data_IF_239375278808
#
_entry.id   IF_239375278808
#
_cell.length_a   1.000
_cell.length_b   1.000
_cell.length_c   1.000
_cell.angle_alpha   90.00
_cell.angle_beta   90.00
_cell.angle_gamma   90.00
#
_symmetry.space_group_name_H-M   'P 1'
#
loop_
_entity.id
_entity.type
_entity.pdbx_description
1 polymer ?
#
# COMPACT_ATOMS: atom_id res chain seq x y z
N UNK A 1 -32.09 -15.40 -15.80
CA UNK A 1 -30.59 -14.21 -15.57
C UNK A 1 -30.24 -14.94 -14.23
N UNK A 2 -29.33 -15.52 -13.89
CA UNK A 2 -28.35 -15.98 -12.57
C UNK A 2 -28.66 -14.34 -11.47
N UNK A 3 -29.43 -14.75 -10.50
CA UNK A 3 -29.76 -13.38 -9.20
C UNK A 3 -28.18 -13.13 -8.53
N UNK A 4 -27.42 -14.30 -8.84
CA UNK A 4 -26.04 -14.40 -8.41
C UNK A 4 -25.31 -12.81 -9.48
N UNK A 5 -25.03 -13.54 -10.43
CA UNK A 5 -24.29 -12.70 -11.43
C UNK A 5 -25.09 -10.86 -11.45
N UNK A 6 -26.57 -10.97 -10.97
CA UNK A 6 -26.47 -9.05 -11.06
C UNK A 6 -26.53 -8.59 -9.55
N UNK A 7 -26.40 -9.51 -8.51
CA UNK A 7 -25.94 -8.71 -7.79
C UNK A 7 -24.40 -8.63 -7.55
N UNK A 8 -23.53 -9.74 -7.86
CA UNK A 8 -22.00 -9.48 -8.36
C UNK A 8 -21.57 -7.80 -8.93
N UNK A 9 -22.47 -7.64 -9.65
CA UNK A 9 -22.11 -6.70 -11.02
C UNK A 9 -22.84 -5.05 -10.42
N UNK A 10 -23.91 -5.14 -9.31
CA UNK A 10 -24.35 -4.24 -8.60
C UNK A 10 -23.40 -3.66 -7.07
N UNK A 11 -22.61 -5.08 -6.54
CA UNK A 11 -22.08 -5.34 -5.32
C UNK A 11 -20.61 -4.83 -5.72
N UNK A 12 -19.99 -5.05 -6.93
CA UNK A 12 -18.15 -4.57 -7.13
C UNK A 12 -17.92 -5.70 -6.77
N UNK A 13 -18.31 -7.41 -6.76
CA UNK A 13 -17.77 -8.23 -6.23
C UNK A 13 -17.40 -9.65 -7.16
N UNK A 14 -15.74 -9.63 -7.51
CA UNK A 14 -15.58 -10.29 -8.65
C UNK A 14 -15.46 -11.59 -8.28
N UNK A 15 -15.56 -12.64 -8.71
CA UNK A 15 -15.35 -14.14 -8.58
C UNK A 15 -16.06 -15.55 -9.23
N UNK A 16 -15.72 -16.45 -9.56
CA UNK A 16 -17.14 -17.46 -10.10
C UNK A 16 -16.34 -18.84 -9.29
N UNK A 17 -15.28 -18.61 -8.81
CA UNK A 17 -15.27 -19.97 -7.30
C UNK A 17 -16.19 -20.24 -6.27
N UNK A 18 -16.29 -21.64 -6.19
CA UNK A 18 -17.19 -22.18 -4.98
C UNK A 18 -17.03 -21.63 -3.99
N UNK A 19 -15.97 -21.26 -3.70
CA UNK A 19 -15.94 -20.76 -2.15
C UNK A 19 -16.32 -18.87 -2.11
N UNK A 20 -16.05 -18.70 -3.15
CA UNK A 20 -16.99 -17.01 -2.85
C UNK A 20 -18.67 -16.52 -3.29
N UNK A 21 -18.98 -18.26 -3.80
CA UNK A 21 -20.46 -18.62 -4.06
C UNK A 21 -21.10 -18.42 -2.60
N UNK A 22 -20.31 -19.28 -1.76
CA UNK A 22 -21.05 -19.55 -0.37
C UNK A 22 -20.65 -18.05 0.73
N UNK A 23 -19.71 -17.69 0.36
CA UNK A 23 -19.63 -16.04 1.16
C UNK A 23 -20.94 -15.23 0.90
N UNK A 24 -21.04 -15.16 -0.71
CA UNK A 24 -22.06 -14.50 -1.03
C UNK A 24 -23.52 -14.99 -0.78
N UNK A 25 -23.56 -16.07 -0.40
CA UNK A 25 -24.95 -17.02 -0.01
C UNK A 25 -25.16 -16.61 1.34
N UNK A 26 -24.03 -16.53 2.21
CA UNK A 26 -24.14 -16.20 3.33
C UNK A 26 -24.33 -14.85 3.59
N UNK A 27 -24.27 -13.52 2.88
CA UNK A 27 -23.96 -12.19 2.55
C UNK A 27 -25.43 -11.97 2.44
N UNK A 28 -26.38 -12.65 1.34
CA UNK A 28 -27.82 -13.03 1.11
C UNK A 28 -28.60 -13.06 2.35
N UNK A 29 -28.18 -14.09 2.99
CA UNK A 29 -28.71 -14.47 4.21
C UNK A 29 -29.47 -13.62 5.45
N UNK A 30 -28.03 -13.05 5.85
CA UNK A 30 -27.51 -12.15 6.71
C UNK A 30 -28.33 -10.56 6.27
N UNK A 31 -27.77 -10.49 5.37
CA UNK A 31 -27.87 -8.43 5.03
C UNK A 31 -29.62 -8.09 5.33
N UNK A 32 -30.50 -8.68 5.29
CA UNK A 32 -31.51 -8.58 6.00
C UNK A 32 -32.09 -8.57 7.21
N UNK A 33 -31.22 -9.24 8.49
CA UNK A 33 -31.20 -9.37 9.55
C UNK A 33 -30.84 -7.73 10.43
N UNK A 34 -30.77 -7.44 11.61
CA UNK A 34 -30.13 -6.81 12.92
C UNK A 34 -28.78 -7.27 13.45
N UNK A 35 -28.51 -8.76 13.04
CA UNK A 35 -27.54 -9.95 13.46
C UNK A 35 -26.43 -8.91 13.18
N UNK A 36 -25.58 -8.68 14.49
CA UNK A 36 -24.33 -8.16 13.88
C UNK A 36 -22.86 -9.62 13.44
N UNK A 37 -22.62 -8.39 12.72
CA UNK A 37 -21.29 -10.07 11.70
C UNK A 37 -20.47 -9.47 12.04
N UNK A 38 -19.16 -10.61 12.24
CA UNK A 38 -18.29 -10.79 12.00
C UNK A 38 -17.50 -11.28 10.74
N UNK A 39 -16.86 -10.27 10.05
CA UNK A 39 -16.07 -11.12 8.61
C UNK A 39 -14.45 -11.69 9.52
N UNK A 40 -13.67 -12.31 9.31
CA UNK A 40 -12.60 -12.89 8.99
C UNK A 40 -12.00 -13.05 7.65
N UNK A 41 -10.65 -13.02 7.81
CA UNK A 41 -9.49 -12.95 6.60
C UNK A 41 -8.56 -12.11 6.38
N UNK A 42 -7.57 -12.79 5.76
CA UNK A 42 -6.47 -12.00 5.89
C UNK A 42 -6.31 -10.53 5.09
N UNK A 43 -5.11 -9.99 5.42
CA UNK A 43 -5.22 -8.58 4.82
C UNK A 43 -5.46 -8.68 3.33
N UNK A 44 -5.82 -7.28 3.12
CA UNK A 44 -6.01 -7.44 1.30
C UNK A 44 -6.89 -8.21 0.73
N UNK A 45 -7.98 -9.21 1.63
CA UNK A 45 -8.88 -10.18 0.65
C UNK A 45 -10.13 -9.27 0.68
N UNK A 46 -10.28 -7.97 0.58
CA UNK A 46 -11.72 -7.16 0.56
C UNK A 46 -12.71 -7.78 1.41
N UNK A 47 -12.61 -7.34 2.42
CA UNK A 47 -13.22 -7.26 3.83
C UNK A 47 -14.21 -6.76 3.74
N UNK A 48 -13.86 -4.83 3.02
CA UNK A 48 -14.75 -3.74 3.06
C UNK A 48 -15.78 -4.00 1.96
N UNK A 49 -15.27 -4.49 1.03
CA UNK A 49 -15.95 -4.89 -0.02
C UNK A 49 -17.50 -5.73 0.05
N UNK A 50 -17.00 -6.86 0.79
CA UNK A 50 -18.14 -7.17 1.62
C UNK A 50 -18.92 -6.96 2.97
N UNK A 51 -18.28 -6.24 3.55
CA UNK A 51 -19.41 -4.99 4.28
C UNK A 51 -20.27 -4.38 3.80
N UNK A 52 -19.50 -3.38 2.60
CA UNK A 52 -20.44 -2.64 1.89
C UNK A 52 -21.91 -3.27 1.17
N UNK A 53 -21.42 -4.77 0.71
CA UNK A 53 -22.53 -5.60 0.21
C UNK A 53 -23.63 -6.21 1.23
N UNK A 54 -23.34 -6.18 2.60
CA UNK A 54 -24.22 -6.82 3.66
C UNK A 54 -25.17 -5.23 3.97
N UNK A 55 -24.29 -3.79 3.54
CA UNK A 55 -24.83 -3.02 4.09
C UNK A 55 -26.12 -2.64 2.86
N UNK A 56 -25.71 -2.89 1.82
CA UNK A 56 -26.75 -2.54 0.67
C UNK A 56 -27.66 -3.28 0.30
N UNK A 57 -27.57 -4.49 0.44
CA UNK A 57 -28.55 -5.78 0.87
C UNK A 57 -29.22 -5.53 2.27
N UNK A 58 -29.31 -4.54 3.00
CA UNK A 58 -30.09 -4.63 4.57
C UNK A 58 -31.34 -3.46 4.19
N UNK A 59 -32.19 -3.81 5.06
CA UNK A 59 -33.27 -2.81 5.21
C UNK A 59 -32.43 -1.26 5.28
N UNK A 60 -31.26 -1.10 5.95
CA UNK A 60 -30.63 0.16 5.72
C UNK A 60 -29.61 0.46 4.95
N UNK A 61 -29.65 0.10 3.40
CA UNK A 61 -29.05 0.06 2.45
C UNK A 61 -29.29 1.97 2.21
N UNK A 62 -30.39 2.41 2.29
CA UNK A 62 -30.79 3.99 2.72
C UNK A 62 -29.87 4.72 3.48
N UNK A 63 -29.76 4.51 4.38
CA UNK A 63 -29.26 4.94 5.35
C UNK A 63 -27.14 5.32 5.42
N UNK A 64 -26.92 6.33 6.48
CA UNK A 64 -25.36 5.93 6.09
C UNK A 64 -24.46 4.75 6.74
N UNK A 65 -23.65 4.17 5.73
CA UNK A 65 -22.79 3.77 6.55
C UNK A 65 -21.26 4.32 7.27
N UNK A 66 -20.86 4.39 8.25
CA UNK A 66 -19.65 4.80 8.83
C UNK A 66 -18.55 3.30 8.94
N UNK A 67 -17.69 3.65 8.30
CA UNK A 67 -16.62 2.93 8.24
C UNK A 67 -15.28 3.48 9.25
N UNK A 68 -14.78 2.74 9.89
CA UNK A 68 -13.76 3.32 10.66
C UNK A 68 -12.94 1.90 10.86
N UNK A 69 -11.62 2.22 10.40
CA UNK A 69 -10.21 1.63 10.61
C UNK A 69 -9.65 1.75 11.85
N UNK A 70 -10.15 0.42 13.04
CA UNK A 70 -9.93 0.49 14.24
C UNK A 70 -8.10 0.45 14.33
N UNK A 71 -7.03 -0.18 13.58
CA UNK A 71 -5.68 -0.02 13.41
C UNK A 71 -5.06 1.51 12.74
N UNK A 72 -5.93 1.54 12.54
CA UNK A 72 -5.48 3.52 11.22
C UNK A 72 -5.70 4.77 12.54
N UNK A 73 -6.04 4.35 13.84
CA UNK A 73 -6.62 5.61 14.13
C UNK A 73 -5.71 5.43 15.78
N UNK A 74 -4.71 6.02 16.26
CA UNK A 74 -3.82 6.26 17.40
C UNK A 74 -5.16 5.45 18.17
N UNK A 75 -4.02 5.06 19.43
CA UNK A 75 -5.01 4.04 20.91
C UNK A 75 -5.88 5.15 21.60
N UNK A 76 -5.23 6.34 21.75
CA UNK A 76 -5.67 7.52 22.60
C UNK A 76 -6.65 8.13 21.99
N UNK A 77 -6.76 8.30 20.87
CA UNK A 77 -7.97 8.99 20.03
C UNK A 77 -9.15 8.18 19.68
N UNK A 78 -8.80 7.08 19.83
CA UNK A 78 -9.80 6.02 18.79
C UNK A 78 -11.33 5.97 19.97
N UNK A 79 -11.11 6.26 21.16
CA UNK A 79 -12.44 6.44 22.32
C UNK A 79 -13.15 7.87 21.93
N UNK A 80 -12.89 8.81 21.42
CA UNK A 80 -12.48 9.69 20.88
C UNK A 80 -13.38 9.79 19.86
N UNK A 81 -13.32 9.35 18.97
CA UNK A 81 -13.66 9.37 17.58
C UNK A 81 -14.84 8.22 17.31
N UNK A 82 -14.30 7.32 18.48
CA UNK A 82 -15.75 5.94 17.93
C UNK A 82 -17.43 6.94 19.46
N UNK A 83 -16.59 7.51 20.04
CA UNK A 83 -18.18 7.69 21.10
C UNK A 83 -18.20 9.43 21.65
N UNK A 84 -17.07 10.16 20.57
CA UNK A 84 -17.50 11.41 20.93
C UNK A 84 -17.09 11.98 21.85
N UNK A 85 -16.48 13.33 22.36
CA UNK A 85 -16.39 14.34 23.73
C UNK A 85 -16.71 15.23 23.61
N UNK A 86 -17.13 15.90 25.34
CA UNK A 86 -17.03 17.03 24.91
C UNK A 86 -16.26 17.90 25.62
N UNK A 87 -16.49 19.37 25.46
CA UNK A 87 -15.88 20.43 25.25
C UNK A 87 -14.91 20.06 27.41
N UNK A 88 -13.85 20.32 26.87
CA UNK A 88 -12.40 19.77 27.79
C UNK A 88 -12.66 18.50 28.75
N UNK A 89 -13.02 17.60 27.85
CA UNK A 89 -12.64 16.37 28.60
C UNK A 89 -11.23 15.70 28.12
N UNK A 90 -10.55 16.13 27.40
CA UNK A 90 -8.94 16.04 27.25
C UNK A 90 -8.27 17.23 26.86
N UNK A 91 -6.63 17.22 27.65
CA UNK A 91 -6.18 18.24 26.46
C UNK A 91 -5.96 18.74 25.39
N UNK A 92 -6.70 19.13 24.22
CA UNK A 92 -6.74 19.69 22.99
C UNK A 92 -8.24 19.80 22.94
N UNK A 93 -9.31 19.31 23.55
CA UNK A 93 -10.84 19.08 23.57
C UNK A 93 -11.19 20.91 23.51
N UNK A 94 -11.27 21.60 22.51
CA UNK A 94 -11.61 23.06 22.23
C UNK A 94 -12.87 23.12 22.24
N UNK A 95 -13.64 22.19 21.23
CA UNK A 95 -14.84 21.84 21.25
C UNK A 95 -15.75 20.83 21.26
N UNK A 96 -16.84 20.38 21.37
CA UNK A 96 -17.96 19.42 21.49
C UNK A 96 -17.78 18.68 20.44
N UNK A 97 -18.02 17.27 19.95
CA UNK A 97 -17.46 16.64 18.23
C UNK A 97 -18.21 15.23 18.86
N UNK A 98 -19.08 14.93 18.38
CA UNK A 98 -20.25 14.06 18.04
C UNK A 98 -19.00 12.54 17.40
N UNK A 99 -19.26 11.21 17.94
CA UNK A 99 -18.37 10.44 17.89
C UNK A 99 -19.06 9.63 16.35
N UNK A 100 -18.22 8.09 15.91
CA UNK A 100 -18.88 7.59 14.71
C UNK A 100 -20.28 6.97 15.03
N UNK A 101 -20.29 6.65 16.49
CA UNK A 101 -21.76 5.83 16.80
C UNK A 101 -23.58 6.39 16.92
N UNK A 102 -22.60 8.12 16.82
CA UNK A 102 -23.49 9.30 16.76
C UNK A 102 -24.01 9.46 15.56
N UNK A 103 -22.84 9.56 14.75
CA UNK A 103 -22.83 9.91 12.70
C UNK A 103 -23.82 8.49 11.98
N UNK A 104 -23.60 7.16 12.68
CA UNK A 104 -23.96 6.03 12.19
C UNK A 104 -25.06 5.78 13.06
N UNK A 105 -26.17 6.63 13.53
CA UNK A 105 -27.56 6.29 13.87
C UNK A 105 -28.47 5.88 13.19
N UNK A 106 -29.51 4.79 13.11
CA UNK A 106 -30.42 4.48 12.13
C UNK A 106 -29.44 3.43 10.95
N UNK A 107 -28.36 3.84 10.77
CA UNK A 107 -27.50 3.55 10.05
C UNK A 107 -26.55 1.95 10.01
N UNK A 108 -25.47 1.75 9.57
CA UNK A 108 -24.42 0.79 9.87
C UNK A 108 -22.94 1.23 10.00
N UNK A 109 -22.51 0.76 11.26
CA UNK A 109 -21.19 0.67 11.44
C UNK A 109 -20.33 -0.13 11.36
N UNK A 110 -19.75 0.16 10.07
CA UNK A 110 -17.92 -0.74 9.73
C UNK A 110 -16.42 -0.40 10.73
N UNK A 111 -16.71 -1.52 12.01
CA UNK A 111 -15.70 -1.12 12.48
C UNK A 111 -14.01 -2.47 11.43
N UNK A 112 -13.65 -2.31 10.93
CA UNK A 112 -11.94 -2.96 10.90
C UNK A 112 -11.15 -3.06 11.54
N UNK A 113 -10.52 -4.26 11.73
CA UNK A 113 -9.10 -4.29 12.36
C UNK A 113 -9.81 -4.56 13.70
N UNK A 114 -11.09 -4.39 13.91
CA UNK A 114 -11.13 -4.72 15.61
C UNK A 114 -10.53 -5.42 16.69
N UNK A 115 -9.76 -6.00 16.08
CA UNK A 115 -9.10 -6.69 16.91
C UNK A 115 -7.42 -5.83 17.74
N UNK A 116 -7.66 -4.62 16.50
CA UNK A 116 -6.83 -3.48 17.22
C UNK A 116 -6.88 -2.60 18.72
N UNK A 117 -8.40 -3.07 18.52
CA UNK A 117 -9.25 -2.10 19.77
C UNK A 117 -8.62 -2.25 21.06
N UNK A 118 -8.11 -0.91 22.36
CA UNK A 118 -7.96 -1.30 23.67
C UNK A 118 -8.68 -1.88 24.21
N UNK A 119 -8.17 -2.43 25.39
CA UNK A 119 -9.60 -3.03 26.42
C UNK A 119 -10.54 -2.34 26.70
N UNK A 120 -10.03 -1.13 27.14
CA UNK A 120 -11.25 -0.02 27.29
C UNK A 120 -12.33 0.24 26.75
N UNK A 121 -11.80 0.55 25.62
CA UNK A 121 -12.91 0.48 24.26
C UNK A 121 -13.75 -0.41 24.29
N UNK A 122 -13.12 -1.57 24.42
CA UNK A 122 -14.03 -2.58 24.16
C UNK A 122 -15.16 -2.48 24.70
N UNK A 123 -14.93 -2.26 26.55
CA UNK A 123 -15.94 -2.37 27.27
C UNK A 123 -16.94 -1.53 26.79
N UNK A 124 -16.74 -0.52 26.53
CA UNK A 124 -17.54 0.62 25.66
C UNK A 124 -19.05 0.41 24.57
N UNK A 125 -17.88 -0.48 23.90
CA UNK A 125 -18.14 -1.00 22.80
C UNK A 125 -19.32 -1.98 22.90
N UNK A 126 -19.03 -3.36 23.80
CA UNK A 126 -19.65 -4.14 24.72
C UNK A 126 -21.21 -3.65 24.93
N UNK A 127 -21.12 -2.23 25.24
CA UNK A 127 -22.54 -1.75 26.08
C UNK A 127 -22.97 -0.95 24.39
N UNK A 128 -22.59 -0.47 23.93
CA UNK A 128 -23.62 -0.14 22.44
C UNK A 128 -23.92 -1.22 21.59
N UNK A 129 -23.14 -2.50 21.95
CA UNK A 129 -23.59 -3.67 21.34
C UNK A 129 -24.74 -4.42 21.98
N UNK A 130 -25.08 -4.38 23.24
CA UNK A 130 -26.43 -4.78 23.88
C UNK A 130 -27.24 -4.43 23.98
N UNK A 131 -27.17 -2.73 24.67
CA UNK A 131 -28.37 -1.57 24.50
C UNK A 131 -28.09 -0.55 24.04
N UNK A 132 -27.26 -0.69 22.94
CA UNK A 132 -27.60 0.97 22.59
C UNK A 132 -26.73 2.18 23.45
N UNK A 133 -26.70 1.58 23.71
CA UNK A 133 -26.42 3.19 24.90
C UNK A 133 -24.45 3.24 25.39
N UNK A 134 -24.30 4.36 25.10
CA UNK A 134 -22.96 4.96 25.63
C UNK A 134 -22.99 6.54 25.75
N UNK A 135 -22.02 6.92 26.81
CA UNK A 135 -21.40 8.38 26.56
C UNK A 135 -20.35 8.40 25.96
N UNK A 136 -20.53 10.04 25.96
CA UNK A 136 -19.16 10.22 25.57
C UNK A 136 -18.19 10.99 26.23
N UNK A 137 -16.95 10.99 26.14
CA UNK A 137 -15.76 11.03 26.80
C UNK A 137 -15.67 12.55 27.43
N UNK A 138 -15.74 12.48 29.07
CA UNK A 138 -16.33 13.67 29.82
C UNK A 138 -17.26 13.61 29.90
N UNK A 139 -18.69 13.24 29.57
CA UNK A 139 -20.05 13.19 30.03
C UNK A 139 -20.22 11.91 30.80
N UNK A 140 -21.08 12.44 31.67
CA UNK A 140 -21.99 11.71 32.16
C UNK A 140 -23.56 11.06 31.65
N UNK A 141 -24.27 11.83 30.47
CA UNK A 141 -24.98 11.83 29.97
C UNK A 141 -25.52 10.39 29.27
N UNK A 142 -26.20 9.85 29.42
CA UNK A 142 -26.32 8.85 28.53
C UNK A 142 -27.04 9.01 27.25
N UNK A 143 -26.72 8.42 26.38
CA UNK A 143 -26.95 8.48 24.53
C UNK A 143 -27.59 7.17 24.25
N UNK A 144 -28.76 7.17 23.46
CA UNK A 144 -28.94 5.70 22.88
C UNK A 144 -29.12 5.72 21.06
N UNK A 145 -28.25 5.04 20.75
CA UNK A 145 -28.30 5.04 18.89
C UNK A 145 -28.67 3.32 18.67
N UNK A 146 -29.26 3.16 17.38
CA UNK A 146 -29.54 2.23 16.89
C UNK A 146 -29.09 1.78 15.77
N UNK A 147 -27.70 1.06 15.64
CA UNK A 147 -26.41 1.37 14.65
C UNK A 147 -26.50 -0.45 14.77
N UNK A 148 -26.66 -1.36 13.35
CA UNK A 148 -25.89 -2.13 13.11
C UNK A 148 -24.70 -2.38 13.06
N UNK A 149 -24.18 -3.15 13.41
CA UNK A 149 -22.43 -3.52 13.51
C UNK A 149 -22.23 -4.78 12.40
N UNK A 150 -21.13 -4.03 11.68
CA UNK A 150 -20.22 -4.82 10.94
C UNK A 150 -18.69 -4.82 11.50
N UNK A 151 -17.99 -6.16 11.87
CA UNK A 151 -16.66 -5.99 12.55
C UNK A 151 -16.07 -6.52 11.26
N UNK A 152 -14.52 -6.33 11.22
CA UNK A 152 -13.60 -7.06 10.20
C UNK A 152 -12.57 -7.56 11.27
N UNK A 153 -11.70 -8.29 11.05
CA UNK A 153 -10.44 -8.77 11.33
C UNK A 153 -9.36 -9.48 10.96
N UNK A 154 -8.58 -9.84 10.54
CA UNK A 154 -7.34 -10.53 10.26
C UNK A 154 -6.70 -11.43 11.43
N UNK A 155 -7.00 -11.28 12.24
CA UNK A 155 -6.93 -11.54 13.66
C UNK A 155 -7.70 -12.72 14.16
N UNK A 156 -6.67 -14.12 14.44
CA UNK A 156 -7.49 -14.87 15.30
C UNK A 156 -8.09 -14.53 17.19
N UNK A 157 -9.02 -13.92 16.92
CA UNK A 157 -10.04 -13.47 18.07
C UNK A 157 -10.20 -14.03 19.36
N UNK A 158 -10.01 -15.32 18.91
CA UNK A 158 -10.15 -16.50 20.02
C UNK A 158 -8.87 -16.60 20.70
N UNK A 159 -7.81 -17.05 20.01
CA UNK A 159 -6.34 -16.62 20.57
C UNK A 159 -6.14 -15.55 21.18
N UNK A 160 -6.74 -14.21 20.86
CA UNK A 160 -6.60 -13.32 22.01
C UNK A 160 -7.42 -12.67 23.23
N UNK A 161 -8.64 -13.65 23.03
CA UNK A 161 -9.38 -13.90 24.26
C UNK A 161 -8.68 -15.05 25.38
N UNK A 162 -7.61 -15.85 24.73
CA UNK A 162 -6.84 -16.73 25.97
C UNK A 162 -5.66 -16.11 26.58
N UNK A 163 -5.33 -14.64 25.38
CA UNK A 163 -4.08 -14.05 25.70
C UNK A 163 -4.57 -12.85 26.65
N UNK A 164 -5.93 -12.93 26.85
CA UNK A 164 -6.64 -11.51 27.84
C UNK A 164 -6.21 -10.16 27.03
N UNK A 165 -6.26 -10.20 25.29
CA UNK A 165 -5.70 -9.06 24.96
C UNK A 165 -7.29 -8.56 24.22
N UNK A 166 -8.42 -9.36 24.03
CA UNK A 166 -9.50 -9.01 23.63
C UNK A 166 -10.88 -9.68 24.75
N UNK A 167 -11.59 -9.13 25.21
CA UNK A 167 -12.35 -9.68 26.10
C UNK A 167 -13.67 -10.94 25.65
N UNK A 168 -13.80 -11.51 26.30
CA UNK A 168 -14.56 -12.86 26.33
C UNK A 168 -16.25 -12.78 25.85
N UNK A 169 -16.45 -11.54 26.51
CA UNK A 169 -18.14 -11.09 26.11
C UNK A 169 -18.33 -10.33 25.15
N UNK A 170 -17.60 -9.43 24.64
CA UNK A 170 -17.48 -9.00 23.48
C UNK A 170 -17.31 -9.83 22.11
N UNK A 171 -16.20 -10.95 22.62
CA UNK A 171 -16.23 -12.06 21.31
C UNK A 171 -17.46 -12.20 20.78
N UNK A 172 -17.88 -12.84 22.24
CA UNK A 172 -19.57 -14.11 21.97
C UNK A 172 -20.17 -12.93 21.22
N UNK A 173 -20.17 -11.86 21.74
CA UNK A 173 -21.50 -10.98 21.04
C UNK A 173 -21.11 -10.68 19.11
N UNK A 174 -19.83 -10.47 19.04
CA UNK A 174 -19.20 -10.18 17.33
C UNK A 174 -19.72 -11.30 16.99
N UNK A 175 -19.00 -12.70 17.30
CA UNK A 175 -19.03 -14.13 16.89
C UNK A 175 -20.93 -14.44 16.35
N UNK A 176 -21.88 -13.66 16.51
CA UNK A 176 -23.07 -14.68 16.23
C UNK A 176 -23.27 -14.71 14.94
N UNK A 177 -22.75 -14.09 13.93
CA UNK A 177 -22.53 -14.93 12.20
C UNK A 177 -20.69 -14.79 11.92
N UNK A 178 -20.64 -15.67 11.73
CA UNK A 178 -18.80 -15.15 10.84
C UNK A 178 -18.85 -15.96 9.83
N UNK A 179 -18.56 -14.89 8.62
CA UNK A 179 -18.25 -14.92 7.39
C UNK A 179 -16.56 -15.18 6.90
N UNK A 180 -16.53 -15.72 6.75
CA UNK A 180 -14.54 -16.38 6.63
C UNK A 180 -14.48 -16.12 4.84
N UNK A 181 -13.49 -14.82 4.91
CA UNK A 181 -13.29 -14.75 3.47
C UNK A 181 -11.90 -15.27 2.78
N UNK A 182 -12.13 -16.44 2.03
CA UNK A 182 -10.71 -16.85 1.44
C UNK A 182 -9.62 -16.02 0.83
N UNK A 183 -8.53 -16.22 1.40
CA UNK A 183 -7.80 -15.95 0.72
C UNK A 183 -7.64 -16.32 -0.95
N UNK A 184 -6.69 -15.67 -1.97
CA UNK A 184 -6.56 -15.42 -3.29
C UNK A 184 -5.92 -16.53 -3.84
N UNK A 185 -5.36 -17.41 -3.03
CA UNK A 185 -4.64 -18.30 -3.24
C UNK A 185 -5.61 -19.52 -3.12
N UNK A 186 -6.14 -19.33 -2.28
CA UNK A 186 -7.68 -20.62 -2.28
C UNK A 186 -8.59 -20.20 -3.24
N UNK A 187 -8.79 -18.92 -4.24
CA UNK A 187 -9.61 -19.11 -5.24
C UNK A 187 -9.02 -18.62 -6.19
N UNK A 188 -7.93 -19.61 -6.94
CA UNK A 188 -7.42 -19.05 -8.09
C UNK A 188 -8.14 -19.01 -9.12
N UNK A 189 -9.12 -19.05 -9.54
CA UNK A 189 -10.25 -19.34 -10.66
C UNK A 189 -10.57 -17.89 -11.14
N UNK A 190 -10.53 -16.98 -9.38
CA UNK A 190 -10.99 -16.13 -9.64
C UNK A 190 -9.97 -14.58 -10.39
N UNK A 191 -8.77 -15.32 -10.24
CA UNK A 191 -7.80 -14.14 -10.09
C UNK A 191 -7.67 -13.60 -11.72
N UNK A 192 -7.55 -14.34 -12.71
CA UNK A 192 -7.68 -13.96 -14.20
C UNK A 192 -8.91 -12.70 -14.17
N UNK A 193 -10.07 -13.22 -13.61
CA UNK A 193 -11.08 -12.15 -13.60
C UNK A 193 -11.29 -10.91 -13.10
N UNK A 194 -10.12 -10.95 -11.71
CA UNK A 194 -9.80 -9.76 -10.91
C UNK A 194 -8.53 -9.30 -11.49
N UNK A 195 -7.49 -9.68 -12.74
CA UNK A 195 -6.55 -9.43 -13.46
C UNK A 195 -7.07 -8.21 -14.42
N UNK A 196 -8.40 -8.76 -15.04
CA UNK A 196 -9.02 -7.89 -16.33
C UNK A 196 -9.62 -6.72 -15.82
N UNK A 197 -10.71 -7.00 -14.48
CA UNK A 197 -10.77 -6.20 -14.30
C UNK A 197 -10.21 -4.85 -13.48
N UNK A 198 -8.25 -4.86 -13.34
CA UNK A 198 -7.80 -4.16 -12.71
C UNK A 198 -7.65 -3.29 -13.61
N UNK A 199 -6.89 -4.07 -14.53
CA UNK A 199 -6.45 -3.86 -15.62
C UNK A 199 -7.04 -2.58 -16.65
N UNK A 200 -8.44 -2.78 -17.02
CA UNK A 200 -9.65 -2.25 -17.63
C UNK A 200 -9.97 -0.76 -16.81
N UNK A 201 -9.65 -1.11 -15.40
CA UNK A 201 -9.78 0.33 -14.25
C UNK A 201 -8.16 1.26 -14.61
N UNK A 202 -7.17 0.60 -14.51
CA UNK A 202 -6.06 0.83 -14.95
C UNK A 202 -5.96 2.11 -16.15
N UNK A 203 -6.39 1.54 -17.43
CA UNK A 203 -6.47 1.91 -18.16
C UNK A 203 -7.41 3.04 -18.82
N UNK A 204 -8.71 2.98 -17.89
CA UNK A 204 -9.89 3.95 -18.14
C UNK A 204 -9.20 5.17 -17.23
N UNK A 205 -8.52 5.24 -16.44
CA UNK A 205 -7.75 5.86 -15.46
C UNK A 205 -6.27 6.69 -16.36
N UNK A 206 -5.73 5.91 -16.62
CA UNK A 206 -4.48 6.75 -17.22
C UNK A 206 -4.10 6.46 -18.55
N UNK A 207 -5.40 6.26 -19.08
CA UNK A 207 -4.85 6.57 -21.12
C UNK A 207 -4.00 6.08 -21.62
N UNK A 208 -3.69 4.68 -20.88
CA UNK A 208 -2.30 3.80 -21.49
C UNK A 208 -3.14 2.84 -22.69
N UNK A 209 -2.20 2.70 -23.41
CA UNK A 209 -2.23 1.35 -24.10
C UNK A 209 -1.51 0.11 -24.05
N UNK A 210 -2.63 -0.77 -24.00
CA UNK A 210 -2.10 -2.19 -23.45
C UNK A 210 -2.55 -3.40 -24.31
N UNK A 211 -1.61 -4.19 -24.58
CA UNK A 211 -1.60 -5.07 -25.73
C UNK A 211 -2.35 -6.39 -24.88
N UNK A 212 -2.35 -6.82 -23.57
CA UNK A 212 -2.54 -8.12 -22.91
C UNK A 212 -1.42 -8.73 -22.39
N UNK A 213 -1.52 -9.56 -21.48
CA UNK A 213 -0.68 -10.92 -21.07
C UNK A 213 -0.58 -11.91 -22.05
N UNK A 214 0.17 -12.52 -21.92
CA UNK A 214 0.45 -14.03 -22.58
C UNK A 214 -0.08 -15.04 -21.83
N UNK A 215 -0.31 -16.00 -22.69
CA UNK A 215 -0.95 -17.26 -21.63
C UNK A 215 -0.31 -17.78 -20.71
N UNK A 216 0.80 -17.99 -21.48
CA UNK A 216 1.99 -18.55 -20.06
C UNK A 216 2.15 -16.80 -19.11
N UNK A 217 1.98 -15.90 -18.97
CA UNK A 217 2.58 -14.70 -18.23
C UNK A 217 0.97 -15.14 -17.54
N UNK A 218 -0.38 -15.58 -17.74
CA UNK A 218 -1.68 -15.42 -16.91
C UNK A 218 -1.53 -16.85 -15.97
N UNK A 219 -0.48 -17.95 -16.47
CA UNK A 219 -0.36 -19.08 -15.77
C UNK A 219 0.69 -18.89 -14.59
N UNK A 220 1.62 -17.85 -14.66
CA UNK A 220 2.80 -17.18 -13.55
C UNK A 220 1.75 -16.66 -12.73
N UNK A 221 0.68 -15.79 -12.63
CA UNK A 221 0.21 -14.77 -12.26
C UNK A 221 -0.94 -15.93 -11.09
N UNK A 222 -1.23 -17.02 -11.75
CA UNK A 222 -2.03 -17.74 -11.34
C UNK A 222 -1.99 -18.37 -10.20
N UNK A 223 -0.51 -19.17 -10.13
CA UNK A 223 0.40 -20.06 -9.65
C UNK A 223 1.20 -19.65 -8.79
N UNK A 224 1.22 -17.91 -8.30
CA UNK A 224 1.54 -17.02 -7.33
C UNK A 224 1.12 -17.22 -6.08
N UNK A 225 1.67 -16.99 -4.73
CA UNK A 225 0.83 -16.95 -3.89
C UNK A 225 -0.04 -15.94 -3.12
N UNK A 226 0.21 -14.48 -3.22
CA UNK A 226 -0.57 -13.60 -3.41
C UNK A 226 -0.95 -13.13 -1.87
N UNK A 227 0.54 -13.10 -1.02
CA UNK A 227 0.28 -13.24 0.33
C UNK A 227 -0.25 -11.65 1.12
N UNK A 228 -0.66 -10.56 -0.33
CA UNK A 228 -1.23 -9.52 0.18
C UNK A 228 -2.34 -9.45 -0.51
N UNK A 229 -2.50 -10.89 -0.88
CA UNK A 229 -4.36 -10.88 -1.84
C UNK A 229 -4.64 -9.88 -3.28
N UNK A 230 -5.84 -9.63 -2.92
CA UNK A 230 -6.20 -8.60 -3.79
C UNK A 230 -5.34 -7.38 -3.90
N UNK A 231 -5.26 -6.85 -2.87
CA UNK A 231 -4.20 -5.67 -2.76
C UNK A 231 -3.05 -5.48 -3.77
N UNK A 232 -2.04 -6.82 -3.17
CA UNK A 232 -0.99 -6.55 -3.86
C UNK A 232 -1.45 -7.32 -5.54
N UNK A 233 -2.45 -7.85 -5.77
CA UNK A 233 -3.24 -8.24 -7.41
C UNK A 233 -3.27 -6.88 -7.91
N UNK A 234 -3.99 -5.79 -7.08
CA UNK A 234 -4.44 -4.79 -7.81
C UNK A 234 -3.14 -3.77 -7.86
N UNK A 235 -1.97 -3.60 -7.27
CA UNK A 235 -1.11 -2.82 -7.05
C UNK A 235 0.09 -3.39 -8.46
N UNK A 236 0.75 -4.88 -8.47
CA UNK A 236 0.80 -5.13 -9.39
C UNK A 236 0.32 -5.48 -10.50
N UNK A 237 -1.17 -5.07 -11.03
CA UNK A 237 -2.21 -4.69 -12.43
C UNK A 237 -1.74 -3.13 -12.66
N UNK A 238 -1.84 -2.69 -11.64
CA UNK A 238 -1.47 -0.91 -12.21
C UNK A 238 0.02 -0.86 -12.58
N UNK A 239 1.03 -1.44 -11.55
CA UNK A 239 2.21 -1.52 -11.90
C UNK A 239 3.05 -2.05 -12.97
N UNK A 240 2.09 -2.92 -13.33
CA UNK A 240 2.44 -3.83 -15.00
C UNK A 240 2.03 -3.68 -16.02
N UNK A 241 1.06 -2.65 -15.94
CA UNK A 241 0.48 -2.12 -17.31
C UNK A 241 1.00 -0.66 -17.64
N UNK A 242 1.35 0.12 -16.25
CA UNK A 242 2.41 1.47 -16.95
C UNK A 242 4.14 1.05 -17.37
N UNK A 243 3.88 0.15 -16.55
CA UNK A 243 5.74 -0.02 -16.94
C UNK A 243 5.55 -1.11 -18.29
N UNK A 244 4.76 -1.51 -18.82
CA UNK A 244 4.42 -2.05 -20.27
C UNK A 244 3.90 -1.11 -21.66
N UNK A 245 3.78 -0.10 -21.14
CA UNK A 245 3.20 0.80 -21.73
C UNK A 245 3.49 0.48 -23.64
N UNK A 246 2.27 0.19 -24.23
CA UNK A 246 2.28 -0.07 -25.84
C UNK A 246 2.80 -1.77 -25.65
N UNK A 247 3.34 -2.53 -24.77
CA UNK A 247 3.38 -3.54 -25.24
C UNK A 247 3.18 -5.05 -24.45
N UNK A 248 2.89 -6.42 -25.05
CA UNK A 248 2.37 -7.36 -24.83
C UNK A 248 3.04 -7.92 -23.30
N UNK A 249 2.54 -8.28 -22.56
CA UNK A 249 3.45 -8.60 -21.19
C UNK A 249 3.05 -10.31 -20.85
N UNK A 250 5.07 -10.85 -20.86
CA UNK A 250 4.98 -12.48 -21.42
C UNK A 250 5.32 -12.11 -19.74
N UNK A 251 5.67 -13.84 -19.81
CA UNK A 251 6.17 -14.32 -18.45
C UNK A 251 7.71 -14.17 -17.45
N UNK A 252 8.47 -13.75 -18.23
CA UNK A 252 9.81 -13.37 -17.86
C UNK A 252 9.66 -11.93 -17.37
N UNK A 253 8.79 -11.22 -17.48
CA UNK A 253 8.61 -9.26 -17.46
C UNK A 253 7.85 -9.80 -16.06
N UNK A 254 6.98 -10.85 -16.39
CA UNK A 254 5.91 -11.12 -14.57
C UNK A 254 6.53 -11.30 -13.61
N UNK A 255 7.79 -12.80 -14.15
CA UNK A 255 8.58 -12.77 -12.89
C UNK A 255 9.74 -11.78 -12.41
N UNK A 256 10.56 -11.17 -13.26
CA UNK A 256 10.96 -9.73 -12.70
C UNK A 256 10.37 -9.19 -11.77
N UNK A 257 8.67 -8.33 -11.95
CA UNK A 257 8.06 -7.81 -11.15
C UNK A 257 7.52 -8.36 -10.03
N UNK A 258 7.41 -9.82 -10.02
CA UNK A 258 6.96 -10.49 -8.69
C UNK A 258 8.21 -10.46 -7.98
N UNK A 259 9.47 -10.99 -8.60
CA UNK A 259 10.53 -11.06 -7.36
C UNK A 259 11.13 -10.11 -7.06
N UNK A 260 11.39 -8.61 -7.37
CA UNK A 260 11.07 -7.33 -6.44
C UNK A 260 10.35 -7.75 -5.21
N UNK A 261 9.04 -7.74 -5.44
CA UNK A 261 7.81 -7.80 -4.50
C UNK A 261 8.26 -8.85 -3.54
N UNK A 262 8.90 -9.89 -3.91
CA UNK A 262 9.44 -11.33 -2.86
C UNK A 262 10.80 -10.86 -1.86
N UNK A 263 11.55 -9.87 -3.03
CA UNK A 263 13.03 -10.06 -2.27
C UNK A 263 12.59 -8.20 -0.93
N UNK A 264 11.34 -7.69 -0.99
CA UNK A 264 11.14 -6.89 -0.39
C UNK A 264 10.31 -7.57 1.37
N UNK A 265 9.65 -8.86 0.82
CA UNK A 265 9.04 -9.34 2.13
C UNK A 265 9.71 -10.47 2.76
N UNK A 266 11.22 -10.49 2.35
CA UNK A 266 11.74 -11.57 3.02
C UNK A 266 12.58 -10.89 4.02
N UNK A 267 12.86 -9.31 3.50
CA UNK A 267 13.72 -8.66 4.40
C UNK A 267 12.49 -8.03 5.76
N UNK A 268 11.80 -8.61 5.79
CA UNK A 268 10.18 -8.21 7.12
C UNK A 268 10.18 -8.99 7.99
N UNK A 269 10.52 -10.74 8.08
CA UNK A 269 9.85 -11.75 8.68
C UNK A 269 10.62 -12.57 9.43
N UNK A 270 11.71 -12.90 9.01
CA UNK A 270 12.40 -13.63 9.72
C UNK A 270 14.35 -13.42 9.84
N UNK A 271 14.51 -12.74 10.43
CA UNK A 271 16.04 -12.52 11.03
C UNK A 271 16.24 -13.40 12.66
N UNK A 272 16.78 -14.60 12.74
CA UNK A 272 16.97 -14.45 14.45
C UNK A 272 17.57 -13.14 14.98
N UNK A 273 17.47 -12.38 15.67
CA UNK A 273 17.90 -11.39 16.59
C UNK A 273 18.91 -12.54 17.73
N UNK A 274 20.24 -12.57 17.42
CA UNK A 274 20.93 -13.38 19.19
C UNK A 274 20.63 -12.09 19.71
N UNK A 275 19.93 -12.41 21.01
CA UNK A 275 19.88 -11.57 22.05
C UNK A 275 20.67 -11.29 22.95
N UNK A 276 21.61 -10.60 22.19
CA UNK A 276 22.55 -10.47 22.50
C UNK A 276 23.69 -9.17 22.06
N UNK A 277 23.29 -8.63 21.68
CA UNK A 277 24.47 -6.84 21.45
C UNK A 277 23.60 -5.67 22.14
N UNK A 278 24.42 -4.77 21.81
CA UNK A 278 24.39 -3.53 22.42
C UNK A 278 23.95 -2.54 21.52
N UNK A 279 22.43 -1.77 21.85
CA UNK A 279 21.87 -0.40 20.90
C UNK A 279 22.66 0.22 19.93
N UNK A 280 24.13 0.38 20.32
CA UNK A 280 24.62 0.97 19.39
C UNK A 280 25.06 -0.19 18.21
N UNK A 281 25.38 -1.35 18.26
CA UNK A 281 25.59 -2.14 16.81
C UNK A 281 23.76 -2.27 15.98
N UNK A 282 22.65 -2.25 16.64
CA UNK A 282 21.72 -2.15 16.16
C UNK A 282 21.39 -0.99 15.18
N UNK A 283 21.69 0.55 15.80
CA UNK A 283 21.57 1.10 15.18
C UNK A 283 22.40 1.41 14.38
N UNK A 284 23.69 0.53 14.37
CA UNK A 284 24.99 1.13 13.15
C UNK A 284 24.04 -0.01 11.74
N UNK A 285 23.72 -1.06 12.26
CA UNK A 285 22.73 -1.68 10.94
C UNK A 285 21.79 -1.47 10.41
N UNK A 286 21.14 -0.74 11.38
CA UNK A 286 19.93 -0.07 10.53
C UNK A 286 20.51 0.77 9.41
N UNK A 287 21.42 1.93 9.95
CA UNK A 287 21.95 2.96 9.17
C UNK A 287 22.93 2.60 8.16
N UNK A 288 23.33 1.18 8.15
CA UNK A 288 23.89 0.36 6.75
C UNK A 288 22.95 0.08 5.92
N UNK A 289 21.60 -0.35 6.68
CA UNK A 289 20.37 -0.72 5.70
C UNK A 289 19.74 0.41 5.11
N UNK A 290 19.48 1.63 5.87
CA UNK A 290 19.34 2.61 5.12
C UNK A 290 20.51 3.49 4.16
N UNK A 291 21.12 2.82 4.27
CA UNK A 291 22.31 3.45 3.14
C UNK A 291 22.23 2.64 1.86
N UNK A 292 22.12 1.24 2.01
CA UNK A 292 22.02 0.32 1.58
C UNK A 292 20.27 0.38 0.05
N UNK A 293 18.94 0.45 1.24
CA UNK A 293 18.21 0.88 0.05
C UNK A 293 18.15 2.14 -0.29
N UNK A 294 18.72 2.96 -0.07
CA UNK A 294 18.86 4.33 -0.67
C UNK A 294 20.06 3.99 -1.67
N UNK A 295 20.47 3.05 -1.57
CA UNK A 295 21.69 2.92 -2.63
C UNK A 295 21.24 2.14 -4.20
N UNK A 296 19.86 1.60 -3.88
CA UNK A 296 19.22 0.77 -4.67
C UNK A 296 17.85 1.84 -5.10
N UNK A 297 17.45 2.63 -4.45
CA UNK A 297 16.47 3.73 -4.99
C UNK A 297 17.46 4.44 -5.99
N UNK A 298 18.37 5.25 -5.25
CA UNK A 298 19.37 6.03 -6.47
C UNK A 298 19.61 5.78 -8.23
N UNK A 299 19.71 3.84 -7.72
CA UNK A 299 19.94 3.07 -9.25
C UNK A 299 18.74 3.30 -10.20
N UNK A 300 17.66 2.74 -9.19
CA UNK A 300 16.24 2.49 -10.08
C UNK A 300 16.23 4.10 -10.67
N UNK A 301 15.95 4.91 -10.03
CA UNK A 301 16.20 6.82 -10.17
C UNK A 301 17.50 7.28 -11.57
N UNK A 302 18.24 6.61 -11.57
CA UNK A 302 19.34 6.33 -12.58
C UNK A 302 18.66 6.18 -13.98
N UNK A 303 18.14 4.78 -14.03
CA UNK A 303 17.52 3.70 -14.58
C UNK A 303 16.68 5.07 -15.48
N UNK A 304 15.73 4.96 -14.49
CA UNK A 304 14.26 5.81 -14.91
C UNK A 304 14.99 7.20 -15.94
N UNK A 305 16.04 7.96 -15.22
CA UNK A 305 16.56 8.58 -15.99
C UNK A 305 17.46 8.65 -17.34
N UNK A 306 17.71 7.75 -17.14
CA UNK A 306 18.56 7.21 -18.74
C UNK A 306 17.61 6.45 -19.72
N UNK A 307 16.07 6.13 -19.12
CA UNK A 307 15.34 5.56 -20.25
C UNK A 307 14.56 6.69 -20.21
N UNK A 308 14.38 8.10 -19.58
CA UNK A 308 13.66 9.23 -20.21
C UNK A 308 14.62 9.85 -20.41
N UNK A 309 15.60 9.79 -20.90
CA UNK A 309 16.90 10.58 -21.59
C UNK A 309 16.89 9.92 -23.40
N UNK A 310 16.80 8.75 -23.12
CA UNK A 310 16.76 7.82 -24.16
C UNK A 310 15.60 8.28 -25.20
N UNK A 311 14.29 8.54 -24.55
CA UNK A 311 13.23 8.89 -25.17
C UNK A 311 13.20 10.27 -25.70
N UNK A 312 13.94 11.13 -24.90
CA UNK A 312 14.18 12.50 -25.34
C UNK A 312 14.85 12.63 -26.67
N UNK A 313 15.68 12.08 -26.67
CA UNK A 313 16.69 11.37 -28.02
C UNK A 313 16.39 10.71 -28.99
N UNK A 314 15.17 10.21 -29.10
CA UNK A 314 14.43 9.84 -30.31
C UNK A 314 13.83 10.90 -30.93
N UNK A 315 13.17 11.87 -29.78
CA UNK A 315 12.42 13.38 -30.86
C UNK A 315 13.20 14.34 -30.89
N UNK A 316 14.92 14.16 -31.06
CA UNK A 316 15.12 15.31 -31.59
C UNK A 316 16.44 14.97 -32.63
N UNK A 317 15.91 14.95 -33.58
CA UNK A 317 16.67 14.80 -34.54
C UNK A 317 16.99 16.12 -35.29
N UNK A 318 17.80 16.62 -35.48
CA UNK A 318 18.78 17.29 -36.28
C UNK A 318 19.75 18.45 -35.74
N UNK A 319 20.65 18.04 -36.52
CA UNK A 319 22.04 18.37 -35.99
C UNK A 319 23.26 18.08 -35.09
N UNK A 320 24.07 17.47 -36.02
CA UNK A 320 25.70 17.16 -35.94
C UNK A 320 25.85 17.56 -34.46
N UNK A 321 26.45 16.04 -33.78
CA UNK A 321 26.81 16.11 -32.16
C UNK A 321 27.64 14.31 -33.27
N UNK A 322 29.09 14.98 -32.47
CA UNK A 322 29.81 13.36 -32.48
C UNK A 322 29.74 12.25 -31.90
N UNK A 323 29.33 11.01 -32.16
CA UNK A 323 29.27 9.52 -31.50
C UNK A 323 30.33 9.84 -30.10
N UNK A 324 30.00 9.90 -29.10
CA UNK A 324 30.62 9.92 -27.69
C UNK A 324 30.48 8.81 -27.25
N UNK A 325 30.92 7.79 -27.30
CA UNK A 325 30.64 6.16 -26.28
C UNK A 325 31.15 6.56 -24.83
N UNK A 326 30.36 6.54 -24.01
CA UNK A 326 30.55 6.06 -22.35
C UNK A 326 31.30 5.31 -22.32
N UNK A 327 32.23 4.85 -22.81
CA UNK A 327 32.77 3.29 -22.57
C UNK A 327 33.61 3.77 -20.69
N UNK A 328 33.45 2.81 -19.77
CA UNK A 328 33.29 2.85 -18.60
C UNK A 328 34.54 2.34 -17.98
N UNK A 329 35.70 2.90 -18.88
CA UNK A 329 36.57 2.26 -18.47
C UNK A 329 37.66 3.06 -17.41
N UNK A 330 38.27 2.80 -16.71
CA UNK A 330 38.89 3.36 -15.64
C UNK A 330 40.35 4.00 -16.02
N UNK A 331 40.28 5.27 -16.84
CA UNK A 331 41.49 6.00 -17.54
C UNK A 331 42.38 6.81 -16.43
N UNK A 332 43.41 6.19 -16.61
CA UNK A 332 44.54 7.07 -15.56
C UNK A 332 43.93 8.37 -15.45
N UNK A 333 44.21 8.73 -14.05
CA UNK A 333 44.10 10.16 -13.13
C UNK A 333 44.84 11.21 -14.54
N UNK A 334 45.86 11.13 -14.84
CA UNK A 334 46.43 12.02 -15.44
C UNK A 334 45.56 12.40 -16.87
N UNK A 335 45.26 11.37 -17.40
CA UNK A 335 44.50 11.58 -18.79
C UNK A 335 43.25 12.41 -18.72
N UNK A 336 42.53 11.79 -17.54
CA UNK A 336 40.79 12.54 -17.10
C UNK A 336 41.57 14.16 -16.78
N UNK A 337 42.35 14.39 -15.71
CA UNK A 337 42.96 15.54 -15.65
C UNK A 337 43.24 16.49 -16.89
N UNK A 338 43.97 16.05 -18.10
CA UNK A 338 44.11 16.30 -19.31
C UNK A 338 43.19 17.19 -20.26
N UNK A 339 42.21 16.28 -20.16
CA UNK A 339 40.66 16.42 -20.73
C UNK A 339 40.08 17.39 -19.93
N UNK A 340 40.06 17.42 -18.76
CA UNK A 340 39.14 18.23 -17.87
C UNK A 340 39.97 19.84 -18.24
N UNK A 341 41.26 20.26 -18.31
CA UNK A 341 41.77 21.12 -18.61
C UNK A 341 41.61 21.35 -19.91
N UNK A 342 41.73 20.98 -20.98
CA UNK A 342 41.23 21.01 -22.38
C UNK A 342 40.15 21.48 -22.43
N UNK A 343 39.27 20.86 -22.02
CA UNK A 343 37.49 21.94 -21.74
C UNK A 343 37.20 22.91 -21.43
N UNK A 344 38.19 22.40 -19.98
CA UNK A 344 37.85 23.90 -19.25
C UNK A 344 38.51 25.64 -19.78
N UNK A 345 39.52 24.88 -20.64
CA UNK A 345 39.98 26.03 -21.61
C UNK A 345 39.31 26.01 -22.36
N UNK A 346 38.74 25.64 -23.72
CA UNK A 346 37.97 25.86 -24.87
C UNK A 346 36.70 26.54 -23.97
N UNK A 347 36.15 26.01 -22.93
CA UNK A 347 34.77 26.86 -22.29
C UNK A 347 34.99 28.42 -21.91
N UNK A 348 36.28 28.68 -21.61
CA UNK A 348 36.74 29.89 -21.03
C UNK A 348 37.08 30.68 -22.23
N UNK A 349 37.42 30.05 -23.33
CA UNK A 349 38.14 31.06 -24.37
C UNK A 349 39.26 31.35 -24.43
N UNK A 350 39.80 30.35 -23.35
CA UNK A 350 41.55 30.83 -23.24
C UNK A 350 41.88 31.54 -22.16
N UNK A 351 40.77 31.70 -21.04
CA UNK A 351 40.97 32.42 -20.10
C UNK A 351 41.53 31.75 -18.76
N UNK A 352 42.78 31.75 -18.87
CA UNK A 352 43.66 30.76 -17.94
C UNK A 352 43.18 31.02 -16.37
N UNK A 353 42.91 32.58 -15.89
CA UNK A 353 42.71 32.61 -14.62
C UNK A 353 41.12 31.91 -14.57
N UNK A 354 40.18 32.08 -15.12
CA UNK A 354 38.76 31.61 -14.76
C UNK A 354 39.13 30.34 -15.24
N UNK A 355 39.39 29.32 -15.84
CA UNK A 355 40.03 28.19 -15.86
C UNK A 355 40.52 27.61 -14.75
N UNK A 356 41.66 28.46 -14.68
CA UNK A 356 42.36 27.98 -13.15
C UNK A 356 40.93 28.13 -11.84
N UNK A 357 39.84 28.99 -11.25
CA UNK A 357 38.93 28.86 -10.67
C UNK A 357 38.18 27.65 -10.80
N UNK A 358 37.79 27.47 -11.86
CA UNK A 358 36.39 26.93 -12.44
C UNK A 358 36.80 25.38 -12.10
N UNK A 359 38.48 25.09 -11.76
CA UNK A 359 38.92 23.91 -11.74
C UNK A 359 39.36 23.94 -10.11
N UNK A 360 39.26 24.99 -9.45
CA UNK A 360 39.61 24.86 -8.37
C UNK A 360 41.31 24.33 -7.78
N UNK A 361 42.03 25.27 -8.47
CA UNK A 361 43.38 25.01 -8.78
C UNK A 361 44.18 26.56 -8.82
N UNK A 362 45.35 26.13 -8.44
CA UNK A 362 46.07 27.82 -8.25
C UNK A 362 46.64 28.15 -9.76
N UNK A 363 46.48 29.20 -10.69
CA UNK A 363 46.79 29.67 -11.81
C UNK A 363 48.36 29.07 -11.85
N UNK A 364 49.16 29.06 -11.16
CA UNK A 364 50.45 28.16 -11.28
C UNK A 364 50.29 26.90 -11.45
N UNK A 365 49.57 26.22 -10.89
CA UNK A 365 49.43 24.93 -11.43
C UNK A 365 48.74 24.78 -12.53
N UNK A 366 47.83 25.45 -12.95
CA UNK A 366 47.41 25.09 -14.13
C UNK A 366 48.25 25.72 -15.22
N UNK A 367 48.98 26.44 -15.20
CA UNK A 367 50.42 26.84 -16.07
C UNK A 367 51.31 25.80 -16.36
N UNK A 368 51.72 25.34 -14.77
CA UNK A 368 52.77 23.90 -15.38
C UNK A 368 52.21 22.88 -15.86
N UNK A 369 50.81 22.40 -15.78
CA UNK A 369 50.42 21.22 -16.63
C UNK A 369 50.02 21.63 -17.60
N UNK A 370 49.21 23.13 -18.17
CA UNK A 370 49.03 23.03 -19.15
C UNK A 370 50.74 23.38 -20.20
N UNK A 371 51.83 23.68 -19.87
CA UNK A 371 53.21 22.88 -20.11
C UNK A 371 53.28 21.61 -20.38
N UNK A 372 53.15 21.10 -18.90
CA UNK A 372 53.25 19.42 -19.28
C UNK A 372 52.33 18.63 -19.97
N UNK A 373 51.43 18.81 -20.53
CA UNK A 373 50.60 18.54 -21.42
C UNK A 373 50.51 18.85 -22.73
N UNK A 374 51.38 19.79 -23.22
CA UNK A 374 51.48 20.97 -24.55
C UNK A 374 50.15 20.77 -24.60
N UNK A 375 49.51 22.00 -24.06
CA UNK A 375 48.31 22.70 -24.23
C UNK A 375 48.54 24.36 -24.34
N UNK A 376 48.39 24.71 -25.79
CA UNK A 376 48.14 26.00 -25.90
C UNK A 376 47.17 27.04 -24.90
#
# INVERSE_FOLDING_TARGET
MNKYKKIQDELNIIGQSEKIREVIELVMSVAPTNISVLITGESGVGKEVIAKAIHELSPRRDKQMISVNCGAIPEGLLESELFGHEKGAFTGAIATKKGYFELADGGTIFLDEIGETPIQTQVKLLRVLESGEFMRVGSGELRKVDVRIIAATNRDLSRMVQSKQFRKDLYYRLKAITILVPPLRERKEDIPLLLKHFVEETLKENNVQFQGFTDDAVEVIKNYNWSGNIRELKNFAESIVILAAGKKVDAEMVRHHLHKYSDDQEFSTTLPMPVNTSVERAERELIYKALLSLGVEIRDMKEILLNMNRNIHDQVISEDVEDVSYQDEVQPMGEVEKQMIRKAMAKFNGNKRKAAQALEISERTLYRKLKEYDIE
#
